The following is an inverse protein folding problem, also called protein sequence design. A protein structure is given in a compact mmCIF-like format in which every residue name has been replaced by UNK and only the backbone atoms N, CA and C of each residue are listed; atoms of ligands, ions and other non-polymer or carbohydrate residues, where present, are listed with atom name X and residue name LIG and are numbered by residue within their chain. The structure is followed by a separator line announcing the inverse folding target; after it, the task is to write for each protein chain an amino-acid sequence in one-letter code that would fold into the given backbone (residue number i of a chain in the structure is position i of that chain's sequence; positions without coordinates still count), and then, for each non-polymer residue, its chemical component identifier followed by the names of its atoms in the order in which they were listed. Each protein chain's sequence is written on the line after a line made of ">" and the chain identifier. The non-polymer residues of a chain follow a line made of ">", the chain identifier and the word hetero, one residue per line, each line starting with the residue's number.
data_IF_144443337063
#
_entry.id   IF_144443337063
#
_cell.length_a   1.000
_cell.length_b   1.000
_cell.length_c   1.000
_cell.angle_alpha   90.00
_cell.angle_beta   90.00
_cell.angle_gamma   90.00
#
_symmetry.space_group_name_H-M   'P 1'
#
loop_
_entity.id
_entity.type
_entity.pdbx_description
1 polymer ?
#
# COMPACT_ATOMS: atom_id res chain seq x y z
N UNK A 1 39.76 -30.38 47.33
CA UNK A 1 38.52 -31.19 48.39
C UNK A 1 37.95 -30.23 48.87
N UNK A 2 36.44 -30.18 48.71
CA UNK A 2 35.60 -31.03 48.08
C UNK A 2 34.77 -30.18 46.71
N UNK A 3 34.65 -30.99 45.45
CA UNK A 3 34.02 -32.12 44.96
C UNK A 3 32.11 -31.42 44.56
N UNK A 4 31.97 -30.66 43.99
CA UNK A 4 30.41 -30.98 43.22
C UNK A 4 30.28 -31.98 42.60
N UNK A 5 29.15 -32.74 42.79
CA UNK A 5 28.41 -33.68 42.63
C UNK A 5 27.95 -33.60 41.78
N UNK A 6 27.96 -34.30 40.44
CA UNK A 6 26.95 -34.68 39.28
C UNK A 6 25.31 -35.26 40.18
N UNK A 7 24.04 -35.01 39.68
CA UNK A 7 23.08 -35.38 39.78
C UNK A 7 22.69 -35.40 38.50
N UNK A 8 22.75 -36.09 38.03
CA UNK A 8 21.85 -36.60 36.80
C UNK A 8 20.70 -37.16 37.03
N UNK A 9 19.36 -36.48 36.88
CA UNK A 9 17.71 -37.15 36.92
C UNK A 9 17.55 -37.79 35.39
N UNK A 10 18.10 -38.59 34.91
CA UNK A 10 16.97 -39.03 33.67
C UNK A 10 15.59 -39.53 34.44
N UNK A 11 14.89 -38.88 33.85
CA UNK A 11 13.12 -39.47 33.97
C UNK A 11 12.72 -39.81 32.24
N UNK A 12 12.49 -41.20 32.32
CA UNK A 12 11.77 -41.70 31.28
C UNK A 12 10.34 -41.47 31.22
N UNK A 13 9.84 -40.71 30.13
CA UNK A 13 8.41 -40.64 29.80
C UNK A 13 8.22 -41.47 28.97
N UNK A 14 7.35 -42.69 29.35
CA UNK A 14 6.67 -43.99 28.96
C UNK A 14 5.38 -42.89 28.22
N UNK A 15 5.94 -44.14 26.52
CA UNK A 15 4.74 -43.84 25.81
C UNK A 15 3.47 -44.68 26.29
N UNK A 16 2.36 -43.83 25.81
CA UNK A 16 0.94 -44.16 26.43
C UNK A 16 -0.33 -44.45 25.36
N UNK A 17 -0.59 -45.41 24.24
CA UNK A 17 -0.72 -45.55 23.08
C UNK A 17 -2.41 -45.30 23.92
N UNK A 18 -3.31 -44.78 23.71
CA UNK A 18 -4.75 -44.61 23.88
C UNK A 18 -5.59 -44.88 22.25
N UNK A 19 -5.90 -45.94 21.81
CA UNK A 19 -7.12 -45.70 20.88
C UNK A 19 -8.32 -45.62 21.50
N UNK A 20 -9.05 -44.81 20.40
CA UNK A 20 -10.36 -44.92 20.19
C UNK A 20 -11.16 -44.70 19.11
N UNK A 21 -11.33 -45.61 18.70
CA UNK A 21 -12.51 -46.25 18.06
C UNK A 21 -13.80 -44.43 17.26
N UNK A 22 -13.83 -44.78 16.12
CA UNK A 22 -14.86 -44.44 15.47
C UNK A 22 -16.12 -44.04 15.87
N UNK A 23 -16.45 -43.02 15.10
CA UNK A 23 -17.96 -42.70 15.29
C UNK A 23 -17.78 -42.03 13.96
N UNK A 24 -18.61 -42.41 12.87
CA UNK A 24 -19.44 -42.62 12.29
C UNK A 24 -20.38 -41.30 12.28
N UNK A 25 -20.31 -40.01 11.52
CA UNK A 25 -21.69 -39.08 11.22
C UNK A 25 -21.69 -38.65 9.89
N UNK A 26 -23.29 -40.01 9.28
CA UNK A 26 -23.71 -39.93 8.23
C UNK A 26 -24.40 -37.88 8.31
N UNK A 27 -24.90 -37.78 6.67
CA UNK A 27 -25.76 -36.54 6.23
C UNK A 27 -25.44 -35.65 5.79
N UNK A 28 -24.99 -34.53 5.25
CA UNK A 28 -25.79 -34.75 3.80
C UNK A 28 -25.18 -34.35 2.45
N UNK A 29 -24.93 -35.00 1.63
CA UNK A 29 -24.78 -34.44 0.13
C UNK A 29 -26.18 -34.15 -0.02
N UNK A 30 -26.11 -32.49 -0.84
CA UNK A 30 -27.53 -32.01 -1.89
C UNK A 30 -26.97 -32.37 -3.07
N UNK A 31 -27.50 -33.38 -3.47
CA UNK A 31 -27.80 -33.52 -5.28
C UNK A 31 -29.27 -32.78 -5.72
N UNK A 32 -28.64 -31.77 -6.27
CA UNK A 32 -29.39 -31.32 -7.61
C UNK A 32 -29.12 -31.91 -8.56
N UNK A 33 -30.06 -33.19 -8.80
CA UNK A 33 -30.33 -34.07 -10.27
C UNK A 33 -31.37 -33.08 -10.75
N UNK A 34 -31.59 -32.69 -12.10
CA UNK A 34 -32.67 -32.59 -12.83
C UNK A 34 -31.83 -32.63 -14.03
N UNK A 35 -32.10 -33.51 -14.95
CA UNK A 35 -33.64 -34.02 -15.55
C UNK A 35 -33.60 -33.62 -16.82
N UNK A 36 -33.13 -34.17 -18.21
CA UNK A 36 -32.92 -34.43 -19.53
C UNK A 36 -34.44 -34.59 -20.25
N UNK A 37 -35.10 -33.71 -20.58
CA UNK A 37 -36.26 -34.03 -21.48
C UNK A 37 -36.02 -33.27 -22.63
N UNK A 38 -36.42 -33.16 -23.64
CA UNK A 38 -36.12 -32.85 -25.26
C UNK A 38 -37.02 -32.56 -26.33
N UNK A 39 -36.77 -31.64 -27.26
CA UNK A 39 -37.06 -31.42 -28.20
C UNK A 39 -38.39 -30.11 -28.64
N UNK A 40 -38.21 -29.24 -29.67
CA UNK A 40 -38.21 -29.92 -31.14
C UNK A 40 -37.43 -28.75 -32.04
N UNK A 41 -37.16 -29.05 -33.17
CA UNK A 41 -36.71 -28.57 -34.27
C UNK A 41 -37.08 -27.53 -34.59
N UNK A 42 -36.15 -26.52 -34.98
CA UNK A 42 -36.82 -25.01 -35.86
C UNK A 42 -36.98 -25.77 -37.52
N UNK A 43 -37.54 -25.05 -37.93
CA UNK A 43 -38.06 -25.30 -39.44
C UNK A 43 -37.13 -23.99 -40.03
N UNK A 44 -36.16 -24.31 -41.44
CA UNK A 44 -36.12 -23.38 -42.09
C UNK A 44 -37.20 -22.94 -42.93
N UNK A 45 -36.51 -21.57 -43.55
CA UNK A 45 -37.58 -21.04 -44.54
C UNK A 45 -37.95 -19.83 -43.66
N UNK A 46 -38.05 -18.91 -44.24
CA UNK A 46 -38.91 -17.24 -44.49
C UNK A 46 -37.75 -16.18 -45.04
N UNK A 47 -37.56 -16.46 -46.48
CA UNK A 47 -37.34 -15.14 -47.26
C UNK A 47 -38.19 -14.70 -47.56
N UNK A 48 -38.04 -13.23 -47.99
CA UNK A 48 -38.78 -12.39 -48.62
C UNK A 48 -40.18 -11.71 -48.17
N UNK A 49 -39.84 -10.65 -47.38
CA UNK A 49 -40.79 -9.44 -47.56
C UNK A 49 -40.29 -8.36 -46.63
N UNK A 50 -40.40 -7.11 -46.84
CA UNK A 50 -40.61 -5.84 -46.80
C UNK A 50 -39.84 -5.15 -47.60
N UNK A 51 -40.72 -3.95 -48.20
CA UNK A 51 -40.35 -2.71 -49.12
C UNK A 51 -39.74 -1.48 -48.78
N UNK A 52 -39.26 -1.04 -49.20
CA UNK A 52 -38.49 0.49 -48.62
C UNK A 52 -39.18 1.82 -48.59
N UNK A 53 -39.69 2.37 -47.08
CA UNK A 53 -40.63 3.35 -46.95
C UNK A 53 -39.31 4.41 -46.63
N UNK A 54 -39.07 5.49 -47.90
CA UNK A 54 -38.38 6.86 -47.83
C UNK A 54 -38.46 7.27 -46.52
N UNK A 55 -38.12 7.42 -45.44
CA UNK A 55 -38.14 8.06 -44.45
C UNK A 55 -37.23 9.99 -44.80
N UNK A 56 -38.16 10.82 -44.09
CA UNK A 56 -37.85 12.20 -44.99
C UNK A 56 -37.12 12.78 -43.37
N UNK A 57 -36.17 12.53 -43.71
CA UNK A 57 -34.69 13.16 -43.09
C UNK A 57 -35.22 14.97 -42.34
N UNK A 58 -35.99 15.65 -42.93
CA UNK A 58 -36.37 16.88 -42.67
C UNK A 58 -37.09 16.87 -41.50
N UNK A 59 -37.82 15.78 -41.12
CA UNK A 59 -38.70 15.97 -39.82
C UNK A 59 -37.74 15.59 -38.93
N UNK A 60 -37.06 14.45 -38.45
CA UNK A 60 -35.57 13.96 -37.99
C UNK A 60 -34.81 15.06 -37.05
N UNK A 61 -34.51 16.34 -38.21
CA UNK A 61 -33.75 17.22 -37.62
C UNK A 61 -34.35 18.48 -37.20
N UNK A 62 -35.34 18.26 -37.51
CA UNK A 62 -36.71 19.38 -36.86
C UNK A 62 -36.66 19.27 -35.22
N UNK A 63 -37.29 17.96 -35.09
CA UNK A 63 -36.90 17.53 -33.72
C UNK A 63 -35.91 17.26 -32.73
N UNK A 64 -34.53 17.01 -33.37
CA UNK A 64 -33.73 17.10 -32.47
C UNK A 64 -33.09 18.31 -32.28
N UNK A 65 -33.31 19.79 -33.00
CA UNK A 65 -33.27 21.24 -33.14
C UNK A 65 -34.28 21.61 -31.93
N UNK A 66 -35.35 21.54 -32.20
CA UNK A 66 -36.48 21.90 -31.17
C UNK A 66 -36.12 21.19 -29.40
N UNK A 67 -35.36 19.95 -29.05
CA UNK A 67 -34.92 19.55 -28.30
C UNK A 67 -34.38 20.13 -27.66
N UNK A 68 -33.35 20.40 -28.22
CA UNK A 68 -32.25 21.31 -27.66
C UNK A 68 -32.01 22.62 -27.48
N UNK A 69 -32.91 23.05 -28.52
CA UNK A 69 -33.48 24.53 -27.71
C UNK A 69 -33.94 24.75 -26.46
N UNK A 70 -35.07 23.81 -26.51
CA UNK A 70 -35.89 23.35 -25.09
C UNK A 70 -35.04 23.09 -24.08
N UNK A 71 -34.42 22.18 -23.89
CA UNK A 71 -33.30 22.17 -22.50
C UNK A 71 -31.99 23.03 -22.37
N UNK A 72 -31.58 23.87 -23.62
CA UNK A 72 -30.82 25.59 -23.51
C UNK A 72 -31.47 26.19 -22.44
N UNK A 73 -32.37 26.17 -22.63
CA UNK A 73 -33.51 27.53 -22.69
C UNK A 73 -33.96 27.26 -20.93
N UNK A 74 -34.28 25.82 -20.48
CA UNK A 74 -34.23 25.03 -19.37
C UNK A 74 -33.14 25.36 -18.43
N UNK A 75 -31.99 25.65 -18.50
CA UNK A 75 -30.63 25.29 -17.70
C UNK A 75 -30.52 26.56 -17.61
N UNK A 76 -30.48 27.42 -18.75
CA UNK A 76 -30.41 28.97 -18.53
C UNK A 76 -31.23 29.76 -17.50
N UNK A 77 -32.08 28.80 -17.33
CA UNK A 77 -33.10 29.21 -16.11
C UNK A 77 -32.89 29.26 -15.06
N UNK A 78 -32.16 28.16 -15.05
CA UNK A 78 -31.97 27.15 -13.32
C UNK A 78 -30.43 28.51 -13.03
N UNK A 79 -29.66 28.38 -14.26
CA UNK A 79 -28.45 29.12 -13.81
C UNK A 79 -29.10 30.28 -13.22
N UNK A 80 -30.17 30.94 -14.00
CA UNK A 80 -30.16 32.71 -13.56
C UNK A 80 -30.82 33.02 -12.14
N UNK A 81 -31.62 32.29 -11.68
CA UNK A 81 -32.16 31.49 -10.32
C UNK A 81 -31.35 31.68 -8.92
N UNK A 82 -29.55 30.44 -9.50
CA UNK A 82 -28.82 30.40 -8.42
C UNK A 82 -28.14 31.51 -8.48
N UNK A 83 -27.95 32.81 -9.48
CA UNK A 83 -27.13 33.66 -9.38
C UNK A 83 -27.74 35.13 -8.68
N UNK A 84 -29.56 34.96 -8.66
CA UNK A 84 -29.86 35.98 -7.47
C UNK A 84 -29.78 35.32 -6.09
N UNK A 85 -29.38 34.25 -5.94
CA UNK A 85 -29.27 33.90 -4.56
C UNK A 85 -28.18 34.31 -3.46
N UNK A 86 -27.57 35.08 -3.81
CA UNK A 86 -26.29 35.73 -3.35
C UNK A 86 -26.19 36.83 -3.16
N UNK A 87 -27.65 37.45 -3.23
CA UNK A 87 -26.62 38.86 -2.43
C UNK A 87 -27.67 39.35 -1.70
N UNK A 88 -28.06 38.73 -0.40
CA UNK A 88 -28.95 39.06 0.53
C UNK A 88 -28.28 38.20 1.94
N UNK A 89 -27.28 38.72 2.56
CA UNK A 89 -27.08 39.10 3.84
C UNK A 89 -25.59 39.54 4.16
N UNK A 90 -26.00 40.76 5.28
CA UNK A 90 -25.42 41.82 6.21
C UNK A 90 -24.51 42.74 6.20
N UNK A 91 -25.71 43.54 6.66
CA UNK A 91 -25.03 45.31 6.56
C UNK A 91 -25.69 45.15 8.43
N UNK A 92 -24.21 45.51 8.83
CA UNK A 92 -24.34 46.25 10.74
C UNK A 92 -23.18 46.95 10.31
N UNK A 93 -23.44 47.99 10.86
CA UNK A 93 -22.31 49.07 11.14
C UNK A 93 -22.11 48.71 12.62
N UNK A 94 -20.44 49.19 13.19
CA UNK A 94 -20.37 50.57 13.41
C UNK A 94 -19.37 50.77 15.12
N UNK A 95 -17.85 50.99 14.98
CA UNK A 95 -17.35 52.25 15.88
C UNK A 95 -16.52 51.30 17.07
N UNK A 96 -15.19 51.50 16.74
CA UNK A 96 -14.62 52.51 17.46
C UNK A 96 -12.79 51.82 17.54
N UNK A 97 -12.03 53.72 17.21
CA UNK A 97 -10.84 54.07 17.32
C UNK A 97 -9.64 52.92 17.66
N UNK A 98 -8.57 53.61 17.23
CA UNK A 98 -7.53 53.10 16.67
C UNK A 98 -6.14 53.46 18.25
N UNK A 99 -5.48 53.17 19.15
CA UNK A 99 -3.73 53.49 18.20
C UNK A 99 -2.80 52.58 18.31
N UNK A 100 -1.98 53.03 17.65
CA UNK A 100 -0.24 52.43 17.44
C UNK A 100 0.05 51.65 18.48
N UNK A 101 0.97 50.81 18.12
CA UNK A 101 2.56 50.74 18.65
C UNK A 101 2.57 49.30 19.44
N UNK A 102 2.71 48.02 18.75
CA UNK A 102 3.61 46.93 19.81
C UNK A 102 4.10 45.88 18.83
N UNK A 103 5.06 45.76 18.68
CA UNK A 103 5.74 44.68 17.86
C UNK A 103 5.34 43.39 18.16
N UNK A 104 5.62 42.33 16.67
CA UNK A 104 4.34 41.60 16.27
C UNK A 104 5.53 40.34 16.34
N UNK A 105 5.47 40.02 17.97
CA UNK A 105 5.66 38.48 18.51
C UNK A 105 4.11 37.62 18.29
N UNK A 106 4.16 37.24 16.83
CA UNK A 106 2.85 36.64 16.87
C UNK A 106 2.79 35.30 17.57
N UNK A 107 1.66 35.06 18.44
CA UNK A 107 1.63 33.90 19.08
C UNK A 107 1.52 32.51 18.24
N UNK A 108 2.15 31.82 18.50
CA UNK A 108 1.85 30.13 17.83
C UNK A 108 0.37 29.66 18.38
N UNK A 109 -0.64 29.57 17.31
CA UNK A 109 -1.62 28.79 17.15
C UNK A 109 -2.05 28.06 18.52
N UNK A 110 -2.40 28.17 19.14
CA UNK A 110 -2.71 27.41 20.41
C UNK A 110 -4.38 26.72 20.14
N UNK A 111 -3.63 25.44 19.65
CA UNK A 111 -5.05 24.50 18.98
C UNK A 111 -4.85 23.49 19.97
N UNK A 112 -4.20 23.58 20.97
CA UNK A 112 -4.85 22.60 22.41
C UNK A 112 -6.37 22.76 22.66
N UNK A 113 -7.41 21.77 22.33
CA UNK A 113 -8.70 21.54 23.22
C UNK A 113 -8.28 21.32 24.33
N UNK A 114 -9.11 21.82 25.88
CA UNK A 114 -8.96 21.20 26.69
C UNK A 114 -10.26 20.47 26.95
N UNK A 115 -10.59 19.75 25.84
CA UNK A 115 -11.79 18.69 26.09
C UNK A 115 -10.98 17.51 26.02
N UNK A 116 -11.45 16.45 27.39
CA UNK A 116 -10.73 15.80 27.54
C UNK A 116 -9.75 14.79 26.52
N UNK A 117 -9.15 13.77 26.46
CA UNK A 117 -8.56 12.64 25.52
C UNK A 117 -9.20 12.59 24.42
N UNK A 118 -9.23 12.62 23.09
CA UNK A 118 -9.75 12.28 22.23
C UNK A 118 -8.89 11.30 22.02
N UNK A 119 -9.09 9.82 22.47
CA UNK A 119 -8.31 8.68 22.48
C UNK A 119 -8.51 8.39 20.63
N UNK A 120 -7.23 9.01 19.93
CA UNK A 120 -6.76 7.98 19.07
C UNK A 120 -7.10 6.47 19.52
N UNK A 121 -8.39 5.89 18.50
CA UNK A 121 -8.42 4.57 19.16
C UNK A 121 -6.88 3.75 19.13
N UNK A 122 -7.02 2.86 20.36
CA UNK A 122 -5.55 3.35 21.32
C UNK A 122 -4.13 3.80 21.06
N UNK A 123 -3.94 4.89 21.14
CA UNK A 123 -3.08 5.96 21.45
C UNK A 123 -3.40 6.18 23.03
N UNK A 124 -1.98 6.11 23.49
CA UNK A 124 -1.93 7.36 25.11
C UNK A 124 -1.01 8.52 25.03
N UNK A 125 -1.23 9.30 25.44
CA UNK A 125 -0.48 10.45 25.30
C UNK A 125 0.57 10.60 26.31
N UNK A 126 2.00 10.17 25.27
CA UNK A 126 2.98 10.39 26.70
C UNK A 126 3.13 12.12 27.40
N UNK A 127 2.83 12.71 26.73
CA UNK A 127 3.33 14.44 26.85
C UNK A 127 4.05 14.97 25.91
N UNK A 128 4.44 16.23 26.38
CA UNK A 128 5.34 17.15 26.12
C UNK A 128 6.73 16.97 26.58
N UNK A 129 8.11 17.33 25.63
CA UNK A 129 9.05 16.74 25.80
C UNK A 129 9.95 17.81 25.10
N UNK A 130 11.53 18.45 25.90
CA UNK A 130 12.23 19.29 24.92
C UNK A 130 13.19 17.99 23.97
N UNK A 131 13.36 18.73 23.01
CA UNK A 131 14.64 18.11 22.42
C UNK A 131 15.82 18.29 22.82
N UNK A 132 16.57 17.35 22.77
CA UNK A 132 18.14 17.19 23.28
C UNK A 132 19.24 17.40 22.86
N UNK A 133 20.44 17.47 23.29
CA UNK A 133 21.66 17.28 22.64
C UNK A 133 21.76 18.45 21.27
N UNK A 134 22.05 17.67 20.19
CA UNK A 134 22.30 18.28 18.45
C UNK A 134 21.07 17.77 18.10
N UNK A 135 19.77 17.49 18.55
CA UNK A 135 19.07 17.20 17.96
C UNK A 135 18.30 18.76 16.89
N UNK A 136 17.86 17.88 15.83
CA UNK A 136 17.64 18.91 14.90
C UNK A 136 15.86 18.82 14.17
N UNK A 137 15.28 19.83 13.72
CA UNK A 137 14.93 19.61 12.40
C UNK A 137 15.16 19.81 11.15
N UNK A 138 15.39 18.69 10.90
CA UNK A 138 16.21 18.19 9.32
C UNK A 138 15.19 18.38 7.99
N UNK A 139 16.02 18.65 7.29
CA UNK A 139 15.65 18.47 5.54
C UNK A 139 14.91 17.22 5.79
N UNK A 140 14.09 17.01 4.14
CA UNK A 140 13.02 16.04 4.00
C UNK A 140 13.47 14.63 4.06
N UNK A 141 14.51 13.96 4.41
CA UNK A 141 14.73 12.42 4.19
C UNK A 141 14.11 12.10 5.54
N UNK A 142 13.14 10.64 4.95
CA UNK A 142 12.68 9.82 5.50
C UNK A 142 13.12 8.62 6.56
N UNK A 143 14.07 8.20 5.75
CA UNK A 143 15.48 7.65 6.77
C UNK A 143 16.71 8.02 7.20
N UNK A 144 16.61 8.24 8.76
CA UNK A 144 17.59 8.86 9.27
C UNK A 144 18.87 8.37 9.75
N UNK A 145 20.13 8.29 9.07
CA UNK A 145 21.50 7.67 9.46
C UNK A 145 21.63 7.76 10.16
N UNK A 146 21.70 8.84 10.93
CA UNK A 146 21.81 9.50 12.21
C UNK A 146 22.56 8.92 13.30
N UNK A 147 21.56 7.97 13.42
CA UNK A 147 21.06 6.94 14.84
C UNK A 147 21.96 5.66 14.12
N UNK A 148 22.53 5.56 13.23
CA UNK A 148 23.38 4.37 12.59
C UNK A 148 24.47 4.28 12.98
N UNK A 149 25.19 5.05 13.76
CA UNK A 149 26.18 5.08 14.27
C UNK A 149 26.46 5.00 15.96
N UNK A 150 26.65 4.47 17.13
CA UNK A 150 26.64 4.66 18.58
C UNK A 150 27.17 5.64 18.58
N UNK A 151 26.78 6.41 19.64
CA UNK A 151 26.45 8.19 20.15
C UNK A 151 28.20 7.38 21.15
N UNK A 152 29.33 7.80 20.57
CA UNK A 152 30.22 7.41 20.82
C UNK A 152 31.38 8.39 22.25
N UNK A 153 30.46 8.71 22.76
CA UNK A 153 30.48 9.24 24.31
C UNK A 153 29.43 10.62 24.97
N UNK A 154 28.15 10.57 24.02
CA UNK A 154 27.28 11.40 24.81
C UNK A 154 26.22 10.57 25.14
N UNK A 155 25.85 9.96 26.20
CA UNK A 155 24.69 9.07 27.15
C UNK A 155 23.40 9.51 26.26
N UNK A 156 23.74 10.55 25.43
CA UNK A 156 22.04 11.14 25.37
C UNK A 156 21.61 10.00 23.89
N UNK A 157 20.13 9.96 24.27
CA UNK A 157 19.10 9.80 23.87
C UNK A 157 18.91 10.12 22.00
N UNK A 158 19.21 9.00 21.23
CA UNK A 158 19.65 9.58 20.03
C UNK A 158 17.95 10.35 19.20
N UNK A 159 17.95 11.13 18.68
CA UNK A 159 17.24 11.83 17.86
C UNK A 159 15.91 12.00 19.34
N UNK A 160 16.20 12.18 20.73
CA UNK A 160 15.26 12.60 21.59
C UNK A 160 14.49 11.44 21.89
N UNK A 161 14.80 9.89 21.54
CA UNK A 161 14.56 8.59 21.43
C UNK A 161 13.65 8.07 20.39
N UNK A 162 13.06 9.34 19.42
CA UNK A 162 12.73 8.79 18.20
C UNK A 162 13.71 8.94 17.01
N UNK A 163 14.27 7.41 17.07
CA UNK A 163 15.58 7.12 16.01
C UNK A 163 15.12 6.79 14.42
N UNK A 164 14.01 6.86 13.94
CA UNK A 164 13.80 5.63 13.16
C UNK A 164 13.31 6.13 11.81
N UNK A 165 11.96 6.79 11.82
CA UNK A 165 11.54 7.33 10.63
C UNK A 165 11.61 9.03 10.61
N UNK A 166 11.35 9.80 9.55
CA UNK A 166 10.74 11.34 9.89
C UNK A 166 10.19 11.85 8.43
N UNK A 167 9.07 11.75 8.82
CA UNK A 167 8.20 12.23 7.86
C UNK A 167 8.08 13.81 7.86
N UNK A 168 8.13 14.59 7.37
CA UNK A 168 8.14 16.48 7.24
C UNK A 168 6.67 16.23 6.57
N UNK A 169 5.82 17.37 6.65
CA UNK A 169 4.83 17.79 5.96
C UNK A 169 5.65 19.09 5.21
N UNK A 170 5.54 18.88 3.76
CA UNK A 170 6.11 19.86 2.92
C UNK A 170 4.72 20.90 2.77
N UNK A 171 4.52 22.15 2.88
CA UNK A 171 3.66 22.71 2.72
C UNK A 171 3.38 22.72 0.65
N UNK A 172 2.04 23.11 0.47
CA UNK A 172 2.47 23.20 -1.15
C UNK A 172 2.86 24.34 -1.56
N UNK A 173 4.48 23.80 -2.21
CA UNK A 173 5.15 25.45 -2.65
C UNK A 173 4.31 25.98 -3.34
N UNK A 174 4.20 27.29 -3.10
CA UNK A 174 3.48 28.79 -3.73
C UNK A 174 2.50 28.92 -3.75
N UNK A 175 1.99 28.31 -2.04
CA UNK A 175 0.80 28.58 -1.39
C UNK A 175 1.49 29.71 0.11
N UNK A 176 1.29 30.54 -0.18
CA UNK A 176 1.57 31.73 0.87
C UNK A 176 0.68 31.49 1.47
N UNK A 177 0.85 31.15 2.90
CA UNK A 177 0.10 30.87 4.15
C UNK A 177 -0.57 29.12 4.27
N UNK A 178 -0.10 28.54 3.31
CA UNK A 178 -0.37 26.90 3.62
C UNK A 178 1.03 26.76 4.97
N UNK A 179 0.13 26.65 5.86
CA UNK A 179 1.26 25.78 6.92
C UNK A 179 0.65 24.69 7.57
N UNK A 180 0.87 23.76 6.06
CA UNK A 180 0.68 21.73 6.64
C UNK A 180 2.08 21.56 8.13
N UNK A 181 0.46 21.48 9.13
CA UNK A 181 0.88 20.92 10.17
C UNK A 181 0.77 19.15 10.25
N UNK A 182 1.89 18.71 10.78
CA UNK A 182 1.19 17.37 11.35
C UNK A 182 0.78 17.01 12.14
N UNK A 183 -0.66 16.27 11.60
CA UNK A 183 -1.24 15.87 12.73
C UNK A 183 -0.98 14.76 13.73
N UNK A 184 -1.43 14.69 14.94
CA UNK A 184 -0.79 13.39 15.61
C UNK A 184 -1.51 12.13 15.22
N UNK A 185 -2.43 11.99 14.68
CA UNK A 185 -3.12 10.88 13.97
C UNK A 185 -2.35 10.53 12.86
N UNK A 186 -1.99 11.56 12.06
CA UNK A 186 -1.12 10.96 10.76
C UNK A 186 0.19 10.29 11.01
N UNK A 187 0.48 10.74 12.27
CA UNK A 187 2.11 10.28 12.76
C UNK A 187 1.86 9.04 13.43
N UNK A 188 0.97 9.25 14.26
CA UNK A 188 0.60 7.44 14.94
C UNK A 188 0.45 6.52 14.18
N UNK A 189 -0.54 6.68 13.33
CA UNK A 189 -0.72 5.74 12.29
C UNK A 189 0.19 6.00 11.02
N UNK A 190 1.58 6.35 10.72
CA UNK A 190 2.25 6.44 10.09
C UNK A 190 3.48 5.54 10.94
N UNK A 191 3.54 5.85 11.65
CA UNK A 191 4.50 5.01 12.58
C UNK A 191 4.12 3.79 13.32
N UNK A 192 3.17 3.25 13.72
CA UNK A 192 2.61 2.23 13.78
C UNK A 192 2.55 1.23 12.28
N UNK A 193 2.06 1.71 11.24
CA UNK A 193 2.14 0.95 9.67
C UNK A 193 3.82 0.46 9.58
N UNK A 194 5.01 1.45 10.01
CA UNK A 194 6.10 1.07 10.02
C UNK A 194 6.61 0.26 11.07
N UNK A 195 5.92 -0.27 11.92
CA UNK A 195 5.81 -1.51 12.79
C UNK A 195 7.02 -0.60 14.46
N UNK A 196 6.44 0.73 15.08
CA UNK A 196 6.66 1.22 15.61
C UNK A 196 5.64 1.45 16.56
N UNK A 197 5.53 1.76 18.12
CA UNK A 197 4.38 2.25 18.55
C UNK A 197 4.54 3.13 19.70
N UNK A 198 6.36 3.85 19.28
CA UNK A 198 5.78 5.43 19.51
C UNK A 198 5.78 6.19 18.35
N UNK A 199 5.20 7.60 18.87
CA UNK A 199 5.11 8.41 17.30
C UNK A 199 5.29 9.92 18.19
N UNK A 200 5.92 10.89 17.54
CA UNK A 200 6.25 12.09 17.96
C UNK A 200 6.07 12.82 17.09
N UNK A 201 5.10 13.59 17.12
CA UNK A 201 5.25 15.33 16.76
C UNK A 201 6.09 16.69 17.14
N UNK A 202 7.07 16.83 16.06
CA UNK A 202 8.34 17.96 16.35
C UNK A 202 8.04 18.99 16.05
N UNK A 203 7.69 19.81 16.64
CA UNK A 203 7.49 21.30 15.93
C UNK A 203 6.25 21.27 15.39
N UNK A 204 5.28 20.44 15.32
CA UNK A 204 4.37 20.59 14.66
C UNK A 204 4.51 20.11 13.21
N UNK A 205 5.43 19.82 13.04
CA UNK A 205 5.72 19.64 10.93
C UNK A 205 6.18 19.12 10.57
N UNK A 206 6.95 17.95 11.94
CA UNK A 206 7.77 16.46 11.49
C UNK A 206 6.96 15.68 12.38
N UNK A 207 6.96 14.51 12.03
CA UNK A 207 6.35 13.37 12.53
C UNK A 207 8.00 11.98 12.81
N UNK A 208 8.22 11.97 14.02
CA UNK A 208 9.21 10.45 13.91
C UNK A 208 8.28 9.89 15.10
N UNK A 209 9.46 8.20 14.64
CA UNK A 209 9.08 6.94 14.98
C UNK A 209 10.27 6.67 16.35
N UNK A 210 9.62 6.19 17.39
CA UNK A 210 10.43 5.41 18.21
C UNK A 210 9.92 4.01 18.39
N UNK A 211 10.22 3.68 19.45
CA UNK A 211 9.81 2.10 19.77
C UNK A 211 10.17 1.70 20.83
N UNK A 212 9.26 1.35 21.77
CA UNK A 212 9.24 1.04 23.56
C UNK A 212 10.22 0.04 23.42
N UNK A 213 10.67 -0.47 25.00
CA UNK A 213 11.67 -1.48 25.21
C UNK A 213 10.37 -2.82 24.42
N UNK A 214 9.23 -3.12 24.40
CA UNK A 214 8.35 -4.38 24.16
C UNK A 214 8.12 -4.18 22.84
N UNK A 215 8.77 -3.39 21.77
CA UNK A 215 8.47 -2.75 20.41
C UNK A 215 8.86 -4.74 19.73
N UNK A 216 8.09 -4.93 18.98
CA UNK A 216 8.42 -6.01 18.16
C UNK A 216 9.72 -5.30 16.90
N UNK A 217 10.13 -4.54 16.64
CA UNK A 217 11.13 -3.90 15.97
C UNK A 217 12.73 -4.61 16.49
N UNK A 218 12.79 -5.09 17.83
CA UNK A 218 13.88 -5.32 18.54
C UNK A 218 13.83 -7.29 18.28
N UNK A 219 13.30 -7.18 17.60
CA UNK A 219 13.06 -9.32 17.28
C UNK A 219 13.27 -10.08 18.23
N UNK A 220 14.42 -10.76 18.48
CA UNK A 220 14.96 -11.86 19.62
C UNK A 220 15.81 -10.84 20.21
N UNK A 221 16.23 -9.84 20.26
CA UNK A 221 17.33 -8.51 20.47
C UNK A 221 16.65 -8.06 21.83
N UNK A 222 17.76 -7.66 22.55
CA UNK A 222 17.53 -6.61 23.42
C UNK A 222 17.61 -5.41 23.54
N UNK A 223 16.54 -4.36 23.96
CA UNK A 223 16.51 -2.99 22.70
C UNK A 223 17.74 -2.52 23.10
N UNK A 224 17.95 -1.65 22.26
CA UNK A 224 19.02 -0.91 22.55
C UNK A 224 19.27 0.53 23.39
N UNK A 225 19.42 0.33 24.46
CA UNK A 225 19.22 1.60 25.42
C UNK A 225 19.11 2.99 25.08
N UNK A 226 19.84 3.59 24.42
CA UNK A 226 19.93 5.02 23.00
C UNK A 226 18.99 4.91 21.95
N UNK A 227 18.37 3.86 21.94
CA UNK A 227 17.33 3.85 20.53
C UNK A 227 15.92 3.32 21.26
N UNK A 228 15.81 2.54 22.21
CA UNK A 228 14.46 2.53 22.91
C UNK A 228 14.19 3.76 23.21
N UNK A 229 12.72 4.10 23.23
CA UNK A 229 12.23 5.05 23.80
C UNK A 229 12.39 5.23 25.11
N UNK A 230 13.09 6.39 25.67
CA UNK A 230 12.80 6.90 26.80
C UNK A 230 13.00 8.06 27.32
N UNK A 231 11.84 8.76 27.96
CA UNK A 231 11.61 9.93 27.95
C UNK A 231 13.29 11.35 27.73
N UNK A 232 12.97 11.99 26.69
CA UNK A 232 14.32 12.71 26.65
C UNK A 232 14.71 14.12 27.80
N UNK A 233 13.57 14.03 29.01
CA UNK A 233 14.01 14.62 30.00
C UNK A 233 12.42 14.91 30.68
N UNK A 234 12.14 16.00 31.88
CA UNK A 234 11.11 15.91 32.32
C UNK A 234 10.10 16.51 31.27
N UNK A 235 8.70 16.07 31.50
CA UNK A 235 7.48 16.52 31.05
C UNK A 235 7.57 17.91 31.16
N UNK A 236 7.38 18.24 30.16
CA UNK A 236 6.76 19.88 30.30
C UNK A 236 5.65 20.12 29.58
N UNK A 237 4.49 21.20 30.54
CA UNK A 237 3.41 21.97 30.01
C UNK A 237 3.19 21.61 28.36
N UNK A 238 1.76 21.25 27.77
CA UNK A 238 1.91 21.32 26.62
C UNK A 238 1.87 23.39 25.72
N UNK A 239 1.40 23.99 26.28
CA UNK A 239 2.14 25.59 26.23
C UNK A 239 3.68 25.72 26.55
N UNK A 240 4.31 25.15 27.05
CA UNK A 240 6.05 25.58 27.35
C UNK A 240 7.14 25.91 26.08
N UNK A 241 7.38 26.95 25.96
CA UNK A 241 8.06 26.94 24.65
C UNK A 241 9.60 25.98 24.65
N UNK A 242 9.42 24.84 25.75
CA UNK A 242 10.18 23.82 25.76
C UNK A 242 9.64 22.74 24.91
N UNK A 243 8.22 22.56 25.07
CA UNK A 243 6.99 21.72 24.46
C UNK A 243 7.72 21.69 22.64
N UNK A 244 8.46 20.69 22.57
CA UNK A 244 9.40 20.81 21.31
C UNK A 244 8.97 19.16 20.49
N UNK A 245 8.56 18.00 20.94
CA UNK A 245 7.82 16.91 20.94
C UNK A 245 6.77 17.04 21.43
N UNK A 246 5.37 16.65 20.66
CA UNK A 246 4.09 15.72 21.58
C UNK A 246 4.22 14.45 21.20
N UNK A 247 4.57 13.54 22.54
CA UNK A 247 4.99 12.08 22.24
C UNK A 247 3.74 11.40 22.53
N UNK A 248 2.98 10.35 21.36
CA UNK A 248 2.56 9.13 22.36
C UNK A 248 2.48 8.22 21.88
N UNK A 249 2.04 6.73 22.56
CA UNK A 249 2.21 5.81 22.58
C UNK A 249 0.93 4.78 21.99
N UNK A 250 1.36 3.66 20.95
CA UNK A 250 0.26 2.73 20.71
C UNK A 250 0.09 1.74 21.79
N UNK A 251 -0.96 1.44 21.92
CA UNK A 251 -1.48 -0.04 23.41
C UNK A 251 -2.20 -0.91 22.45
N UNK A 252 -1.45 -1.91 22.43
CA UNK A 252 -2.15 -2.98 21.93
C UNK A 252 -0.92 -3.87 21.16
N UNK A 253 -1.45 -5.14 20.67
CA UNK A 253 -0.15 -5.41 19.00
C UNK A 253 -0.47 -4.59 18.36
N UNK A 254 1.16 -4.57 18.05
CA UNK A 254 1.84 -4.10 16.43
C UNK A 254 0.69 -5.02 15.49
N UNK A 255 0.77 -4.37 13.88
CA UNK A 255 0.17 -5.43 13.38
C UNK A 255 0.71 -5.73 12.64
N UNK A 256 0.34 -7.28 12.25
CA UNK A 256 1.70 -8.13 11.97
C UNK A 256 2.06 -8.24 10.46
N UNK A 257 1.53 -7.35 10.34
CA UNK A 257 1.47 -6.91 8.35
C UNK A 257 1.93 -5.04 8.54
N UNK A 258 3.20 -5.37 8.45
CA UNK A 258 3.97 -4.14 8.26
C UNK A 258 4.18 -3.13 7.06
N UNK A 259 4.46 -2.16 6.30
CA UNK A 259 4.44 -1.55 5.32
C UNK A 259 6.33 -1.38 5.43
N UNK A 260 6.76 -2.34 5.38
CA UNK A 260 8.11 -2.70 5.02
C UNK A 260 8.60 -3.01 4.21
N UNK A 261 9.34 -1.90 3.48
CA UNK A 261 10.13 -2.40 1.88
C UNK A 261 11.43 -2.89 2.27
N UNK A 262 12.12 -3.80 1.53
CA UNK A 262 13.35 -4.55 1.36
C UNK A 262 14.84 -2.87 1.70
N UNK A 263 14.59 -1.58 1.53
CA UNK A 263 15.38 -1.07 1.90
C UNK A 263 15.22 -0.34 3.11
N UNK A 264 13.95 -0.61 3.76
CA UNK A 264 13.19 0.06 5.35
C UNK A 264 14.24 -1.37 5.62
N UNK A 265 13.89 -2.61 5.35
CA UNK A 265 14.86 -3.45 6.63
C UNK A 265 15.78 -3.60 6.03
N UNK A 266 16.96 -2.46 5.24
CA UNK A 266 18.31 -2.60 5.28
C UNK A 266 18.73 -1.11 6.31
N UNK A 267 17.93 -0.14 6.25
CA UNK A 267 18.04 0.51 7.21
C UNK A 267 17.57 0.03 8.55
N UNK A 268 16.88 -0.36 8.81
CA UNK A 268 16.23 -1.04 10.51
C UNK A 268 17.57 -1.65 10.85
N UNK A 269 17.86 -2.49 10.16
CA UNK A 269 19.47 -3.22 10.66
C UNK A 269 20.71 -2.58 10.27
N UNK A 270 21.07 -1.26 9.77
CA UNK A 270 21.82 -0.15 9.66
C UNK A 270 21.48 -0.27 11.53
N UNK A 271 20.51 1.22 11.64
CA UNK A 271 20.39 1.57 13.07
C UNK A 271 20.50 0.45 14.37
N UNK A 272 20.26 -0.56 14.17
CA UNK A 272 19.87 -1.92 14.97
C UNK A 272 21.69 -2.23 15.28
N UNK A 273 22.01 -2.54 14.40
CA UNK A 273 23.85 -2.88 14.08
C UNK A 273 24.76 -1.83 14.53
N UNK A 274 24.28 -0.25 14.29
CA UNK A 274 25.73 0.83 14.68
C UNK A 274 26.18 0.39 13.03
N UNK A 275 25.52 0.31 12.26
CA UNK A 275 26.57 0.33 10.29
C UNK A 275 25.68 0.90 9.79
N UNK A 276 26.51 2.19 9.12
CA UNK A 276 25.81 2.75 7.81
C UNK A 276 25.49 2.22 7.20
N UNK A 277 24.38 2.57 6.25
CA UNK A 277 23.74 1.21 4.92
C UNK A 277 24.58 1.32 3.77
N UNK A 278 25.91 2.67 3.32
CA UNK A 278 26.48 2.43 2.54
C UNK A 278 28.20 1.39 2.86
N UNK A 279 27.82 0.82 4.14
CA UNK A 279 29.03 0.12 4.29
C UNK A 279 28.46 -2.07 4.52
N UNK A 280 27.17 -1.65 4.14
CA UNK A 280 26.36 -3.09 4.20
C UNK A 280 26.39 -3.38 2.49
N UNK A 281 26.28 -2.45 1.38
CA UNK A 281 26.10 -2.79 0.23
C UNK A 281 27.93 -3.21 -0.58
N UNK A 282 28.82 -2.53 0.27
CA UNK A 282 30.37 -3.07 -0.12
C UNK A 282 30.35 -4.03 0.61
N UNK A 283 29.91 -4.73 1.52
CA UNK A 283 29.96 -6.03 1.89
C UNK A 283 29.21 -7.07 1.46
N UNK A 284 28.12 -6.66 0.43
CA UNK A 284 27.60 -7.50 -0.47
C UNK A 284 28.82 -7.66 -1.76
N UNK A 285 29.41 -8.81 -2.02
CA UNK A 285 30.31 -9.07 -2.87
C UNK A 285 30.49 -8.73 -4.60
N UNK A 286 31.02 -7.20 -4.71
CA UNK A 286 30.81 -7.07 -5.92
C UNK A 286 30.94 -8.19 -7.29
N UNK A 287 31.53 -9.10 -7.28
CA UNK A 287 32.15 -9.83 -8.29
C UNK A 287 31.21 -10.75 -9.11
N UNK A 288 29.61 -10.30 -8.42
CA UNK A 288 28.94 -11.67 -8.88
C UNK A 288 27.75 -11.05 -10.19
N UNK A 289 27.77 -9.25 -10.51
CA UNK A 289 26.86 -8.96 -11.26
C UNK A 289 27.49 -8.21 -12.83
N UNK A 290 28.54 -8.77 -12.68
CA UNK A 290 29.27 -7.97 -14.19
C UNK A 290 29.35 -8.66 -15.34
N UNK A 291 28.62 -9.39 -15.58
CA UNK A 291 28.71 -11.03 -16.77
C UNK A 291 27.24 -10.83 -17.55
N UNK A 292 25.90 -9.55 -17.09
CA UNK A 292 24.97 -9.66 -18.16
C UNK A 292 25.24 -7.98 -19.32
N UNK A 293 25.04 -8.78 -20.50
CA UNK A 293 24.92 -7.62 -21.52
C UNK A 293 24.22 -7.30 -22.06
N UNK A 294 23.45 -5.94 -22.39
CA UNK A 294 21.84 -5.43 -22.60
C UNK A 294 21.57 -6.54 -24.13
N UNK A 295 20.57 -7.41 -24.22
CA UNK A 295 20.33 -7.48 -25.15
C UNK A 295 19.17 -7.05 -25.94
N UNK A 296 19.78 -5.69 -27.27
CA UNK A 296 18.62 -5.05 -27.89
C UNK A 296 18.35 -6.43 -28.77
N UNK A 297 16.63 -6.18 -28.77
CA UNK A 297 15.70 -6.77 -29.43
C UNK A 297 14.74 -5.59 -30.22
N UNK A 298 14.92 -5.50 -31.68
CA UNK A 298 13.77 -4.74 -32.28
C UNK A 298 13.03 -5.69 -32.26
N UNK A 299 11.61 -5.29 -32.14
CA UNK A 299 9.96 -6.49 -32.56
C UNK A 299 9.59 -5.33 -33.65
N UNK A 300 9.06 -6.06 -34.50
CA UNK A 300 8.29 -5.57 -35.53
C UNK A 300 6.80 -5.48 -35.17
N UNK A 301 6.09 -4.67 -35.67
CA UNK A 301 5.06 -4.10 -35.03
C UNK A 301 3.67 -4.97 -35.99
N UNK A 302 4.15 -5.99 -36.81
CA UNK A 302 3.18 -6.34 -37.79
C UNK A 302 2.36 -7.94 -37.32
N UNK A 303 2.97 -8.39 -36.30
CA UNK A 303 2.06 -9.52 -36.01
C UNK A 303 1.36 -9.99 -34.57
N UNK A 304 0.66 -8.93 -34.53
CA UNK A 304 -0.69 -8.89 -33.24
C UNK A 304 -1.74 -9.60 -33.78
N UNK A 305 -2.19 -10.19 -33.62
CA UNK A 305 -3.73 -10.68 -34.22
C UNK A 305 -4.97 -10.29 -33.63
N UNK A 306 -5.98 -9.87 -34.74
CA UNK A 306 -7.10 -8.75 -33.91
C UNK A 306 -7.93 -9.15 -32.76
N UNK A 307 -8.44 -8.10 -32.18
CA UNK A 307 -8.76 -7.51 -31.11
C UNK A 307 -10.29 -7.45 -31.55
N UNK A 308 -11.17 -8.19 -31.11
CA UNK A 308 -12.72 -7.90 -31.29
C UNK A 308 -13.57 -7.60 -29.68
N UNK A 309 -14.20 -6.13 -30.09
CA UNK A 309 -14.32 -5.57 -28.83
C UNK A 309 -15.84 -5.60 -28.15
N UNK A 310 -16.12 -6.30 -26.96
CA UNK A 310 -17.47 -6.17 -26.18
C UNK A 310 -17.34 -4.78 -25.13
N UNK A 311 -18.00 -4.12 -25.26
CA UNK A 311 -17.77 -3.06 -24.78
C UNK A 311 -18.74 -2.34 -23.61
N UNK A 312 -19.46 -3.37 -23.10
CA UNK A 312 -20.64 -3.04 -22.73
C UNK A 312 -20.62 -2.79 -21.23
N UNK A 313 -19.72 -2.62 -20.62
CA UNK A 313 -19.08 -2.73 -18.77
C UNK A 313 -18.29 -1.44 -19.02
N UNK A 314 -17.52 -0.88 -19.65
CA UNK A 314 -17.23 0.28 -19.63
C UNK A 314 -17.88 2.10 -19.26
N UNK A 315 -18.85 1.85 -18.86
CA UNK A 315 -19.80 3.24 -18.95
C UNK A 315 -20.57 2.98 -17.13
N UNK A 316 -19.69 1.93 -16.78
CA UNK A 316 -19.59 2.66 -14.78
C UNK A 316 -18.91 3.56 -14.18
N UNK A 317 -19.11 4.84 -13.72
CA UNK A 317 -18.53 5.79 -13.42
C UNK A 317 -17.77 5.59 -12.24
N UNK A 318 -17.45 4.62 -11.51
CA UNK A 318 -16.67 4.83 -10.37
C UNK A 318 -15.33 4.18 -11.14
N UNK A 319 -15.23 3.99 -12.19
CA UNK A 319 -13.34 3.61 -13.05
C UNK A 319 -13.03 4.49 -13.36
N UNK A 320 -13.73 6.01 -13.73
CA UNK A 320 -13.57 7.41 -14.21
C UNK A 320 -12.86 8.37 -12.94
N UNK A 321 -12.78 7.99 -11.58
CA UNK A 321 -12.41 8.84 -10.90
C UNK A 321 -11.20 9.20 -9.75
N UNK A 322 -10.02 8.13 -10.00
CA UNK A 322 -9.33 6.86 -9.33
C UNK A 322 -7.87 7.28 -9.68
N UNK A 323 -7.43 8.28 -10.74
CA UNK A 323 -6.11 8.03 -11.07
C UNK A 323 -5.79 9.50 -11.25
N UNK A 324 -5.04 10.12 -10.03
CA UNK A 324 -4.24 11.25 -10.46
C UNK A 324 -2.56 11.14 -9.86
N UNK A 325 -1.73 10.43 -10.95
CA UNK A 325 -0.59 10.20 -10.46
C UNK A 325 0.50 10.36 -11.09
N UNK A 326 1.73 11.32 -11.17
CA UNK A 326 2.44 12.02 -11.74
C UNK A 326 3.35 11.07 -12.97
N UNK A 327 3.00 11.16 -14.14
CA UNK A 327 3.89 10.48 -14.80
C UNK A 327 3.39 12.01 -16.23
N UNK A 328 5.25 12.50 -16.65
CA UNK A 328 5.73 13.65 -17.20
C UNK A 328 5.51 13.09 -19.20
N UNK A 329 4.09 12.27 -19.36
CA UNK A 329 3.93 12.23 -20.53
C UNK A 329 2.84 13.67 -20.81
N UNK A 330 3.09 14.18 -21.78
CA UNK A 330 2.62 15.56 -22.36
C UNK A 330 0.60 15.19 -22.84
N UNK A 331 0.62 15.68 -21.91
CA UNK A 331 -1.55 15.80 -21.72
C UNK A 331 -1.77 16.80 -23.06
N UNK A 332 -2.35 16.16 -23.95
CA UNK A 332 -3.10 16.78 -24.93
C UNK A 332 -4.51 16.85 -23.79
N UNK A 333 -4.80 18.13 -23.62
CA UNK A 333 -5.79 18.45 -22.68
C UNK A 333 -7.52 17.84 -23.25
N UNK A 334 -7.84 16.90 -22.38
CA UNK A 334 -9.18 16.15 -22.85
C UNK A 334 -9.46 14.81 -22.74
N UNK A 335 -8.60 14.16 -22.79
CA UNK A 335 -8.46 12.49 -23.04
C UNK A 335 -8.54 11.99 -22.33
N UNK A 336 -9.48 11.65 -20.91
CA UNK A 336 -9.31 11.00 -20.06
C UNK A 336 -8.90 9.43 -20.37
N UNK A 337 -7.50 9.34 -20.17
CA UNK A 337 -7.00 8.32 -21.20
C UNK A 337 -7.88 6.71 -19.50
N UNK A 338 -8.44 5.90 -20.03
CA UNK A 338 -8.78 4.64 -18.90
C UNK A 338 -7.33 3.89 -18.64
N UNK A 339 -7.05 3.67 -17.81
CA UNK A 339 -5.72 2.56 -17.53
C UNK A 339 -5.92 1.38 -17.78
N UNK A 340 -7.06 1.17 -18.45
CA UNK A 340 -7.89 -0.29 -19.02
C UNK A 340 -7.89 0.10 -20.46
N UNK A 341 -7.74 -0.41 -21.15
CA UNK A 341 -6.88 -1.39 -21.99
C UNK A 341 -5.59 -1.32 -21.55
N UNK A 342 -4.76 -0.06 -21.21
CA UNK A 342 -3.56 0.52 -21.72
C UNK A 342 -2.86 0.42 -20.86
N UNK A 343 -1.74 0.75 -20.72
CA UNK A 343 -0.78 0.45 -20.03
C UNK A 343 -0.68 1.85 -19.22
N UNK A 344 -0.28 1.59 -17.65
CA UNK A 344 -0.77 2.83 -16.51
C UNK A 344 0.31 2.20 -15.43
N UNK A 345 1.21 1.43 -15.78
CA UNK A 345 2.27 0.75 -14.94
C UNK A 345 3.39 0.51 -15.53
N UNK A 346 4.24 -0.36 -14.91
CA UNK A 346 5.36 -1.09 -15.97
C UNK A 346 4.73 -2.35 -16.29
N UNK A 347 3.96 -3.04 -15.88
CA UNK A 347 3.37 -4.35 -16.46
C UNK A 347 1.90 -3.84 -17.35
N UNK A 348 2.03 -4.77 -18.34
CA UNK A 348 0.62 -4.76 -18.74
C UNK A 348 -0.15 -5.67 -17.77
N UNK A 349 -1.49 -4.99 -17.86
CA UNK A 349 -2.86 -5.47 -16.81
C UNK A 349 -3.03 -6.48 -17.48
N UNK A 350 -3.75 -7.84 -16.31
CA UNK A 350 -3.95 -9.13 -16.71
C UNK A 350 -5.20 -9.05 -17.20
N UNK A 351 -5.82 -9.66 -18.33
CA UNK A 351 -6.91 -9.79 -18.81
C UNK A 351 -8.06 -10.18 -18.23
N UNK A 352 -8.75 -9.65 -18.06
CA UNK A 352 -10.25 -9.61 -16.54
C UNK A 352 -11.15 -10.20 -17.41
N UNK A 353 -11.29 -10.36 -18.88
CA UNK A 353 -12.36 -10.74 -19.33
C UNK A 353 -12.17 -12.42 -20.01
N UNK A 354 -13.20 -12.87 -19.90
CA UNK A 354 -13.82 -14.47 -20.73
C UNK A 354 -12.48 -15.45 -20.33
N UNK A 355 -11.82 -15.66 -20.40
CA UNK A 355 -11.37 -16.97 -19.79
C UNK A 355 -10.58 -16.93 -18.21
N UNK A 356 -10.64 -15.87 -17.57
CA UNK A 356 -10.08 -15.94 -16.73
C UNK A 356 -10.46 -15.46 -15.34
N UNK A 357 -12.34 -16.08 -16.04
CA UNK A 357 -13.74 -15.79 -14.66
C UNK A 357 -13.37 -16.90 -13.59
N UNK A 358 -12.15 -17.55 -13.44
CA UNK A 358 -11.86 -18.18 -12.56
C UNK A 358 -10.49 -17.50 -11.64
N UNK A 359 -10.00 -16.59 -12.32
CA UNK A 359 -9.18 -15.70 -11.68
C UNK A 359 -7.66 -16.11 -12.32
N UNK A 360 -6.70 -15.46 -12.10
CA UNK A 360 -5.19 -15.22 -12.80
C UNK A 360 -4.66 -16.61 -12.30
N UNK A 361 -4.29 -17.44 -13.06
CA UNK A 361 -3.67 -19.22 -13.49
C UNK A 361 -2.02 -18.67 -12.70
N UNK A 362 -1.94 -19.43 -11.27
CA UNK A 362 -0.63 -19.70 -10.57
C UNK A 362 -0.39 -20.79 -10.73
N UNK A 363 1.09 -21.56 -10.69
CA UNK A 363 1.57 -22.77 -10.26
C UNK A 363 2.64 -22.61 -10.05
N UNK A 364 3.26 -23.75 -8.95
CA UNK A 364 4.26 -24.25 -8.40
C UNK A 364 4.79 -24.76 -9.57
N UNK A 365 6.41 -24.51 -9.48
CA UNK A 365 7.36 -25.12 -9.98
C UNK A 365 7.61 -26.39 -8.70
N UNK A 366 8.43 -27.62 -9.58
CA UNK A 366 8.72 -28.50 -8.61
C UNK A 366 10.03 -27.95 -7.79
N UNK A 367 10.68 -27.14 -7.76
CA UNK A 367 11.68 -26.64 -6.88
C UNK A 367 11.07 -25.78 -6.25
N UNK A 368 9.74 -25.15 -5.32
CA UNK A 368 9.13 -24.83 -4.94
C UNK A 368 9.06 -25.88 -3.46
N UNK A 369 9.30 -26.04 -2.38
CA UNK A 369 8.64 -26.98 -1.10
C UNK A 369 7.66 -26.66 -0.77
N UNK A 370 7.39 -27.37 0.50
CA UNK A 370 5.55 -27.27 0.45
C UNK A 370 5.65 -25.69 1.28
N UNK A 371 6.63 -25.91 2.24
CA UNK A 371 6.42 -24.52 3.11
C UNK A 371 6.49 -23.34 2.29
N UNK A 372 7.08 -22.77 1.50
CA UNK A 372 7.11 -21.99 0.44
C UNK A 372 5.74 -21.75 -0.37
N UNK A 373 5.10 -23.08 -0.62
CA UNK A 373 3.85 -23.18 -1.08
C UNK A 373 2.73 -22.89 -0.32
N UNK A 374 3.09 -23.11 1.09
CA UNK A 374 2.06 -22.76 2.35
C UNK A 374 2.30 -21.48 2.21
N UNK A 375 3.17 -20.54 2.69
CA UNK A 375 3.07 -18.79 2.97
C UNK A 375 3.08 -18.39 1.75
N UNK A 376 2.95 -18.79 0.27
CA UNK A 376 2.66 -18.02 -0.81
C UNK A 376 0.86 -18.11 -1.19
N UNK A 377 1.06 -18.97 -0.71
CA UNK A 377 -1.11 -19.21 -0.76
C UNK A 377 -1.94 -18.56 0.59
N UNK A 378 -1.19 -18.45 1.82
CA UNK A 378 -1.25 -17.46 2.90
C UNK A 378 -0.73 -15.45 2.50
N UNK A 379 -0.16 -15.53 1.65
CA UNK A 379 0.24 -14.64 0.55
C UNK A 379 -1.18 -14.24 -0.41
N UNK A 380 -1.79 -15.01 -1.15
CA UNK A 380 -2.43 -15.06 -1.74
C UNK A 380 -3.92 -14.50 -1.52
N UNK A 381 -3.93 -15.56 -0.25
CA UNK A 381 -5.58 -15.39 0.58
C UNK A 381 -5.47 -13.82 1.42
N UNK A 382 -4.32 -13.14 1.61
CA UNK A 382 -4.51 -11.81 2.11
C UNK A 382 -4.65 -10.58 1.28
N UNK A 383 -4.42 -10.87 -0.50
CA UNK A 383 -4.93 -10.12 -1.30
C UNK A 383 -6.11 -10.34 -1.78
N UNK A 384 -6.51 -11.41 -1.42
CA UNK A 384 -8.32 -11.97 -1.68
C UNK A 384 -9.09 -11.31 -0.64
N UNK A 385 -8.56 -11.07 0.39
CA UNK A 385 -9.83 -10.44 1.92
C UNK A 385 -9.62 -8.86 1.56
N UNK A 386 -8.88 -8.25 0.85
CA UNK A 386 -8.53 -6.94 0.44
C UNK A 386 -8.69 -6.69 -0.81
N UNK A 387 -8.70 -7.07 -2.02
CA UNK A 387 -9.17 -7.21 -3.39
C UNK A 387 -10.09 -7.83 -3.76
N UNK A 388 -10.69 -7.85 -5.27
CA UNK A 388 -11.31 -8.42 -6.05
C UNK A 388 -10.51 -9.27 -7.07
N UNK A 389 -9.23 -9.15 -6.62
CA UNK A 389 -8.32 -9.90 -7.45
C UNK A 389 -8.79 -11.63 -7.17
N UNK A 390 -8.84 -12.27 -7.99
CA UNK A 390 -8.47 -13.65 -7.89
C UNK A 390 -7.84 -14.63 -8.68
N UNK A 391 -7.04 -15.66 -7.92
CA UNK A 391 -5.99 -16.01 -8.23
C UNK A 391 -6.32 -17.61 -8.34
N UNK A 392 -6.23 -18.69 -9.44
CA UNK A 392 -6.55 -20.40 -9.35
C UNK A 392 -4.93 -21.14 -9.41
N UNK A 393 -4.83 -21.66 -8.79
CA UNK A 393 -3.72 -22.43 -9.05
C UNK A 393 -4.03 -23.78 -9.64
N UNK A 394 -3.11 -23.85 -11.25
CA UNK A 394 -2.85 -24.80 -12.05
C UNK A 394 -2.02 -25.89 -12.18
N UNK A 395 -1.88 -26.53 -12.21
CA UNK A 395 -0.96 -27.67 -13.21
C UNK A 395 0.31 -26.97 -13.16
N UNK A 396 1.89 -27.50 -13.35
CA UNK A 396 2.32 -26.42 -13.78
C UNK A 396 2.83 -26.91 -15.52
N UNK A 397 2.23 -27.88 -15.76
CA UNK A 397 2.04 -28.29 -17.27
C UNK A 397 0.88 -27.62 -17.63
N UNK A 398 0.28 -26.58 -17.08
CA UNK A 398 -1.39 -26.04 -17.61
C UNK A 398 -0.95 -24.85 -18.58
N UNK A 399 -0.91 -24.83 -19.88
CA UNK A 399 -0.94 -23.87 -21.12
C UNK A 399 -2.05 -23.37 -22.16
N UNK A 400 -3.10 -23.51 -21.32
CA UNK A 400 -4.54 -23.07 -22.08
C UNK A 400 -4.18 -20.98 -22.34
N UNK A 401 -3.40 -20.82 -21.17
CA UNK A 401 -3.17 -19.49 -21.01
C UNK A 401 -1.71 -19.51 -20.39
N UNK A 402 -1.21 -18.01 -20.47
CA UNK A 402 -0.47 -17.76 -19.70
C UNK A 402 -0.49 -17.61 -18.51
N UNK A 403 0.52 -17.91 -16.96
CA UNK A 403 0.27 -17.65 -16.14
C UNK A 403 1.28 -17.46 -15.01
N UNK A 404 1.28 -17.49 -13.85
CA UNK A 404 2.50 -16.70 -12.80
C UNK A 404 3.09 -18.59 -12.60
N UNK A 405 4.11 -18.54 -12.39
CA UNK A 405 4.73 -19.33 -12.23
C UNK A 405 6.15 -19.47 -10.86
N UNK A 406 5.69 -20.03 -10.02
CA UNK A 406 6.29 -19.88 -8.85
C UNK A 406 7.39 -20.72 -8.55
N UNK A 407 8.63 -20.41 -8.43
CA UNK A 407 10.14 -21.05 -8.53
C UNK A 407 10.43 -20.84 -7.30
N UNK A 408 10.85 -21.71 -6.53
CA UNK A 408 12.08 -21.93 -5.45
C UNK A 408 13.73 -21.65 -6.40
N UNK A 409 14.19 -21.17 -6.24
CA UNK A 409 15.62 -20.82 -6.44
C UNK A 409 16.86 -20.98 -4.74
N UNK A 410 18.05 -21.54 -5.37
CA UNK A 410 19.13 -20.96 -4.75
C UNK A 410 19.28 -19.42 -4.44
N UNK A 411 18.45 -19.44 -3.61
CA UNK A 411 19.02 -18.63 -1.95
C UNK A 411 19.52 -16.77 -2.50
N UNK A 412 19.91 -16.32 -3.82
CA UNK A 412 19.72 -14.77 -3.90
C UNK A 412 18.51 -13.49 -4.60
N UNK A 413 17.87 -14.43 -4.91
CA UNK A 413 17.08 -13.81 -5.68
C UNK A 413 15.39 -13.73 -4.99
N UNK A 414 14.75 -12.87 -4.20
CA UNK A 414 13.01 -12.74 -4.37
C UNK A 414 13.00 -11.61 -5.75
N UNK A 415 12.11 -12.38 -6.79
CA UNK A 415 11.63 -11.37 -7.74
C UNK A 415 10.16 -12.07 -8.50
N UNK A 416 10.18 -11.13 -9.34
CA UNK A 416 9.57 -11.44 -10.63
C UNK A 416 9.76 -10.59 -12.22
N UNK A 417 9.40 -11.97 -12.64
CA UNK A 417 9.37 -11.17 -14.46
C UNK A 417 9.16 -12.39 -15.38
N UNK A 418 8.40 -11.35 -16.38
CA UNK A 418 8.31 -9.87 -16.38
C UNK A 418 7.19 -9.64 -15.63
N UNK A 419 7.21 -8.16 -15.78
CA UNK A 419 6.39 -7.49 -14.93
C UNK A 419 5.03 -7.44 -15.92
N UNK A 420 4.01 -7.72 -14.82
CA UNK A 420 2.54 -8.01 -15.46
C UNK A 420 2.12 -9.20 -16.09
N UNK A 421 1.18 -8.86 -16.78
CA UNK A 421 0.70 -9.95 -17.67
C UNK A 421 1.87 -10.25 -19.27
N UNK A 422 2.24 -11.61 -19.27
CA UNK A 422 3.48 -11.99 -20.44
C UNK A 422 3.41 -11.69 -21.42
N UNK A 423 2.11 -11.65 -22.20
CA UNK A 423 1.79 -11.66 -23.72
C UNK A 423 3.07 -11.50 -24.71
N UNK A 424 3.73 -9.97 -24.39
CA UNK A 424 4.85 -9.51 -24.98
C UNK A 424 6.23 -10.64 -24.91
N UNK A 425 5.79 -11.32 -24.06
CA UNK A 425 6.82 -12.17 -23.99
C UNK A 425 6.96 -13.87 -24.29
N UNK A 426 5.87 -13.89 -24.63
CA UNK A 426 5.94 -15.31 -25.11
C UNK A 426 5.90 -16.86 -24.07
N UNK A 427 6.32 -15.94 -22.85
CA UNK A 427 6.76 -17.07 -21.76
C UNK A 427 5.47 -16.25 -20.31
N UNK A 428 5.61 -17.63 -19.65
CA UNK A 428 4.63 -17.31 -18.58
C UNK A 428 5.78 -16.51 -17.77
N UNK A 429 4.74 -15.85 -16.61
CA UNK A 429 5.47 -14.38 -15.50
C UNK A 429 5.70 -15.59 -14.30
N UNK A 430 7.14 -15.52 -13.97
CA UNK A 430 8.40 -16.32 -13.34
C UNK A 430 8.37 -15.28 -11.66
N UNK A 431 7.75 -16.02 -10.50
CA UNK A 431 7.95 -15.20 -9.57
C UNK A 431 9.51 -16.36 -9.13
N UNK A 432 10.21 -15.40 -8.20
CA UNK A 432 11.54 -16.88 -7.75
C UNK A 432 11.75 -15.99 -6.50
N UNK A 433 11.38 -17.24 -5.58
CA UNK A 433 11.13 -16.74 -4.18
C UNK A 433 12.13 -17.10 -3.09
N UNK A 434 13.73 -16.92 -4.04
CA UNK A 434 15.26 -17.38 -3.25
C UNK A 434 15.26 -16.99 -1.79
N UNK A 435 15.45 -15.91 -1.35
CA UNK A 435 15.51 -15.61 -0.19
C UNK A 435 13.85 -15.27 0.73
N UNK A 436 12.88 -15.21 0.01
CA UNK A 436 11.59 -15.03 0.58
C UNK A 436 10.52 -16.07 0.60
N UNK A 437 11.31 -16.85 1.66
CA UNK A 437 10.51 -18.13 1.23
C UNK A 437 9.99 -18.82 2.68
N UNK A 438 9.94 -17.77 3.96
CA UNK A 438 9.35 -18.18 5.12
C UNK A 438 8.06 -17.62 5.63
N UNK A 439 7.42 -17.31 6.75
CA UNK A 439 5.94 -16.68 7.16
C UNK A 439 6.55 -15.34 7.41
N UNK A 440 7.81 -14.98 7.81
CA UNK A 440 8.66 -13.81 8.12
C UNK A 440 8.54 -12.87 6.84
N UNK A 441 8.54 -13.56 5.60
CA UNK A 441 8.71 -13.16 4.31
C UNK A 441 7.68 -12.71 3.07
N UNK A 442 6.13 -13.38 3.77
CA UNK A 442 5.24 -13.03 3.61
C UNK A 442 4.92 -11.58 2.84
N UNK A 443 5.19 -10.75 3.41
CA UNK A 443 5.11 -9.16 2.52
C UNK A 443 5.96 -9.70 1.30
N UNK A 444 7.27 -9.69 1.28
CA UNK A 444 8.40 -9.86 0.39
C UNK A 444 7.36 -10.63 -1.22
N UNK A 445 6.35 -12.08 -0.46
CA UNK A 445 6.17 -12.80 -1.54
C UNK A 445 4.85 -11.71 -2.00
N UNK A 446 3.68 -10.87 -1.52
CA UNK A 446 3.10 -10.08 -1.55
C UNK A 446 3.31 -8.98 -2.68
N UNK A 447 4.48 -8.30 -2.41
CA UNK A 447 5.54 -7.70 -3.19
C UNK A 447 5.52 -8.31 -4.69
N UNK A 448 6.29 -9.37 -4.89
CA UNK A 448 6.63 -9.99 -5.65
C UNK A 448 4.98 -10.46 -6.31
N UNK A 449 3.72 -10.88 -5.90
CA UNK A 449 2.71 -11.10 -6.31
C UNK A 449 1.88 -9.59 -7.17
N UNK A 450 1.97 -9.07 -6.67
CA UNK A 450 1.91 -7.10 -7.17
C UNK A 450 2.86 -6.73 -8.35
N UNK A 451 3.97 -7.51 -8.52
CA UNK A 451 4.67 -7.22 -9.81
C UNK A 451 4.48 -8.21 -11.05
N UNK A 452 4.56 -9.11 -10.76
CA UNK A 452 3.18 -9.97 -11.31
C UNK A 452 1.79 -9.27 -12.34
N UNK A 453 1.17 -9.01 -10.86
CA UNK A 453 -0.04 -7.76 -11.35
C UNK A 453 0.32 -6.64 -12.28
N UNK A 454 1.48 -6.02 -12.57
CA UNK A 454 1.88 -5.27 -13.28
C UNK A 454 2.50 -3.90 -12.72
N UNK A 455 2.40 -3.83 -11.26
CA UNK A 455 2.86 -2.52 -10.66
C UNK A 455 4.36 -2.59 -10.50
N UNK A 456 4.71 -1.58 -10.37
CA UNK A 456 6.20 -0.95 -10.42
C UNK A 456 6.71 -1.22 -8.91
N UNK A 457 5.41 -0.80 -7.94
CA UNK A 457 5.92 -0.38 -6.51
C UNK A 457 4.84 -0.70 -5.82
N UNK A 458 4.83 -1.96 -5.30
CA UNK A 458 3.81 -2.45 -4.27
C UNK A 458 4.44 -2.25 -3.08
N UNK A 459 3.35 -1.12 -2.61
CA UNK A 459 3.94 -0.83 -1.12
C UNK A 459 3.40 -1.89 -0.60
N UNK A 460 4.19 -2.50 1.12
CA UNK A 460 3.75 -3.87 1.13
C UNK A 460 2.77 -3.34 2.44
#
# INVERSE_FOLDING_TARGET
>A
MPSFELMQSSQEVESRDDDVSSLASTSEVGHCGMGIDGGPKAPRDWLAANGHSTWDWRHIAAVIVFGCVAVMTAVAIVFREMMLSETRGGNAQSLFGTPRGQELTTPFPTVFDSRGPTTLDNFISLGCYPMVGDDSVANMVLLDDKCATPSTGNSGLCRSGLPWYRLAVVGKPGVVGSTATMSVHLCASFCLFKGFDISGVVQSSECRCGASAEASVWGSGASRPDLAWQPPGDKVPGNDPKCRIVAHQHLGPIPSELDTSSEDLAYFRSILRGTPIQSLEQQENPDIFATAAPMHLEIDPTEAPPFQPQQAWLKSESVLRGASGPTNLVEKEGAKRTCYPYKCASGWPWPIWGSLIHGIPFAFSNTTDEEMRRVFREAIASLHARTCIRFNEVAPSYNKTFKILVKGVSEEVCGCSPIGYPATTGKDTEIMLGWCTGEEHRGSMIHEICHALGNLDCIQ
#
